data_IF_437901146051
#
_entry.id   IF_437901146051
#
_cell.length_a   1.000
_cell.length_b   1.000
_cell.length_c   1.000
_cell.angle_alpha   90.00
_cell.angle_beta   90.00
_cell.angle_gamma   90.00
#
_symmetry.space_group_name_H-M   'P 1'
#
loop_
_entity.id
_entity.type
_entity.pdbx_description
1 polymer ?
#
# COMPACT_ATOMS: atom_id res chain seq x y z
N UNK A 1 1.84 -8.65 11.59
CA UNK A 1 3.41 -8.49 12.64
C UNK A 1 3.13 -6.94 12.15
N UNK A 2 3.99 -6.60 12.82
CA UNK A 2 4.96 -4.66 12.84
C UNK A 2 5.80 -4.68 13.33
N UNK A 3 7.11 -4.02 12.99
CA UNK A 3 8.37 -4.34 13.71
C UNK A 3 8.70 -2.57 13.43
N UNK A 4 8.85 -1.85 14.88
CA UNK A 4 9.17 -0.18 15.03
C UNK A 4 10.07 -0.01 15.04
N UNK A 5 10.81 0.74 14.96
CA UNK A 5 12.38 1.29 14.70
C UNK A 5 12.13 2.81 15.33
N UNK A 6 13.24 3.30 15.56
CA UNK A 6 13.22 4.83 15.62
C UNK A 6 13.52 5.57 14.54
N UNK A 7 13.58 4.96 13.33
CA UNK A 7 14.07 5.47 12.52
C UNK A 7 12.48 5.21 10.74
N UNK A 8 12.24 3.80 11.46
CA UNK A 8 11.00 3.50 10.44
C UNK A 8 9.86 2.67 10.84
N UNK A 9 9.21 2.48 10.48
CA UNK A 9 7.59 1.11 10.92
C UNK A 9 7.74 0.60 10.00
N UNK A 10 7.43 -0.57 9.79
CA UNK A 10 7.08 -1.85 8.89
C UNK A 10 6.23 -2.73 9.40
N UNK A 11 4.99 -2.44 8.24
CA UNK A 11 3.73 -2.98 8.24
C UNK A 11 3.54 -4.08 7.39
N UNK A 12 3.12 -5.44 7.74
CA UNK A 12 2.72 -6.63 6.84
C UNK A 12 1.02 -6.31 6.68
N UNK A 13 0.76 -6.23 5.71
CA UNK A 13 -0.67 -5.79 5.08
C UNK A 13 -1.32 -7.34 4.32
N UNK A 14 -2.29 -7.74 4.75
CA UNK A 14 -2.96 -8.14 3.91
C UNK A 14 -4.38 -8.65 3.85
N UNK A 15 -4.74 -7.89 2.25
CA UNK A 15 -6.17 -7.29 1.92
C UNK A 15 -6.85 -8.26 0.75
N UNK A 16 -7.86 -9.05 1.28
CA UNK A 16 -8.56 -9.15 0.50
C UNK A 16 -9.93 -8.82 0.44
N UNK A 17 -10.63 -8.78 -1.04
CA UNK A 17 -11.48 -7.73 -1.32
C UNK A 17 -10.69 -5.93 -1.66
N UNK A 18 -11.73 -5.25 -1.12
CA UNK A 18 -11.34 -3.90 -1.16
C UNK A 18 -11.40 -3.25 0.04
N UNK A 19 -9.92 -2.89 0.41
CA UNK A 19 -9.68 -1.67 1.76
C UNK A 19 -9.20 -0.51 0.58
N UNK A 20 -10.35 0.70 1.60
CA UNK A 20 -10.66 2.12 1.34
C UNK A 20 -9.50 2.15 2.37
N UNK A 21 -8.41 3.14 2.40
CA UNK A 21 -7.09 3.25 2.99
C UNK A 21 -7.23 4.81 3.00
N UNK A 22 -7.91 5.10 3.69
CA UNK A 22 -7.68 6.93 4.48
C UNK A 22 -6.30 6.77 4.93
N UNK A 23 -5.71 7.67 4.46
CA UNK A 23 -4.11 8.01 4.67
C UNK A 23 -3.61 8.75 6.14
N UNK A 24 -3.23 9.01 6.94
CA UNK A 24 -2.72 9.91 8.24
C UNK A 24 -1.50 10.37 8.02
N UNK A 25 -0.52 10.45 7.02
CA UNK A 25 1.38 10.88 6.71
C UNK A 25 1.36 11.07 5.39
N UNK A 26 2.07 11.51 5.28
CA UNK A 26 2.84 12.15 4.24
C UNK A 26 3.63 11.53 2.95
N UNK A 27 4.67 10.31 3.30
CA UNK A 27 4.70 9.09 2.55
C UNK A 27 4.93 7.80 3.07
N UNK A 28 4.42 6.73 2.10
CA UNK A 28 4.67 5.28 2.41
C UNK A 28 5.87 4.32 1.13
N UNK A 29 6.96 3.73 1.15
CA UNK A 29 6.88 2.77 0.11
C UNK A 29 6.14 1.39 0.57
N UNK A 30 5.53 1.20 -0.83
CA UNK A 30 4.70 -0.40 -0.70
C UNK A 30 5.32 -1.23 -1.85
N UNK A 31 4.95 -2.30 -1.35
CA UNK A 31 5.84 -3.23 -1.99
C UNK A 31 4.54 -4.63 -1.75
N UNK A 32 4.55 -4.99 -3.04
CA UNK A 32 3.33 -6.18 -3.48
C UNK A 32 4.63 -7.56 -3.19
N UNK A 33 4.26 -8.19 -2.12
CA UNK A 33 5.10 -9.39 -1.65
C UNK A 33 4.63 -10.24 -2.64
N UNK A 34 3.09 -10.75 -2.74
CA UNK A 34 2.34 -11.78 -3.19
C UNK A 34 1.08 -11.20 -3.42
N UNK A 35 0.45 -11.86 -4.54
CA UNK A 35 -0.98 -11.41 -5.30
C UNK A 35 -1.09 -10.51 -6.41
N UNK A 36 -2.62 -10.22 -6.88
CA UNK A 36 -2.61 -9.52 -7.69
C UNK A 36 -3.88 -8.21 -7.67
N UNK A 37 -4.01 -7.34 -7.83
CA UNK A 37 -5.15 -6.41 -7.70
C UNK A 37 -5.01 -5.31 -8.35
N UNK A 38 -5.85 -4.46 -7.80
CA UNK A 38 -5.22 -2.79 -9.18
C UNK A 38 -5.31 -2.00 -7.40
N UNK A 39 -4.90 -0.89 -7.54
CA UNK A 39 -5.27 0.54 -6.35
C UNK A 39 -5.49 1.53 -7.69
N UNK A 40 -6.91 2.45 -6.85
CA UNK A 40 -7.41 3.06 -7.63
C UNK A 40 -6.86 4.64 -6.88
N UNK A 41 -6.26 5.50 -7.32
CA UNK A 41 -6.31 6.59 -7.02
C UNK A 41 -6.62 7.72 -7.90
N UNK A 42 -6.74 9.10 -7.45
CA UNK A 42 -7.23 10.26 -7.93
C UNK A 42 -7.57 9.81 -9.49
N UNK A 43 -8.45 8.77 -9.86
CA UNK A 43 -9.28 8.34 -10.51
C UNK A 43 -8.66 7.62 -11.47
N UNK A 44 -7.04 7.31 -11.45
CA UNK A 44 -6.43 6.39 -12.45
C UNK A 44 -6.35 4.72 -11.92
N UNK A 45 -6.01 4.13 -12.79
CA UNK A 45 -6.35 2.73 -12.26
C UNK A 45 -4.86 2.36 -12.38
N UNK A 46 -4.09 1.64 -11.53
CA UNK A 46 -2.48 0.84 -11.45
C UNK A 46 -3.18 -0.52 -11.22
N UNK A 47 -2.50 -1.75 -11.97
CA UNK A 47 -2.44 -2.68 -11.93
C UNK A 47 -1.15 -3.19 -10.75
N UNK A 48 -1.77 -3.91 -9.65
CA UNK A 48 -0.40 -4.34 -8.85
C UNK A 48 0.09 -6.19 -8.84
N UNK A 49 0.68 -6.35 -8.76
CA UNK A 49 1.60 -7.59 -9.43
C UNK A 49 2.74 -8.15 -8.30
N UNK A 50 2.98 -9.37 -7.75
CA UNK A 50 4.26 -10.30 -7.23
C UNK A 50 5.24 -9.00 -7.57
N UNK A 51 5.67 -8.24 -6.61
CA UNK A 51 6.93 -7.59 -7.27
C UNK A 51 7.10 -6.18 -7.66
N UNK A 52 5.74 -5.70 -7.45
CA UNK A 52 5.31 -4.28 -8.40
C UNK A 52 6.29 -3.38 -6.87
N UNK A 53 6.31 -2.51 -6.57
CA UNK A 53 6.91 -1.64 -6.00
C UNK A 53 6.56 -0.21 -6.11
N UNK A 54 6.04 0.30 -5.41
CA UNK A 54 5.46 1.77 -5.54
C UNK A 54 5.75 3.00 -4.25
N UNK A 55 5.75 4.14 -4.08
CA UNK A 55 5.92 5.33 -3.35
C UNK A 55 4.07 5.73 -3.39
N UNK A 56 3.45 5.49 -2.40
CA UNK A 56 2.63 6.62 -1.94
C UNK A 56 2.99 7.85 -1.57
N UNK A 57 2.30 9.36 -2.08
CA UNK A 57 2.71 10.62 -1.66
C UNK A 57 1.61 10.93 -0.81
N UNK A 58 1.78 12.36 -0.37
CA UNK A 58 1.05 12.94 0.28
C UNK A 58 -0.34 13.81 -0.59
N UNK A 59 -0.18 13.50 -1.80
CA UNK A 59 -0.99 14.38 -2.86
C UNK A 59 -2.42 12.69 -2.87
N UNK A 60 -2.37 11.69 -2.18
CA UNK A 60 -2.68 10.11 -2.77
C UNK A 60 -3.81 10.35 -1.64
N UNK A 61 -4.54 10.94 -1.53
CA UNK A 61 -5.50 11.14 -0.45
C UNK A 61 -6.81 9.60 -0.26
N UNK A 62 -6.91 9.72 -1.53
CA UNK A 62 -8.14 8.41 -1.51
C UNK A 62 -7.38 7.61 -2.28
N UNK A 63 -7.00 6.31 -1.73
CA UNK A 63 -6.60 5.32 -2.56
C UNK A 63 -7.40 3.80 -2.36
N UNK A 64 -7.94 3.40 -3.34
CA UNK A 64 -8.50 2.24 -3.00
C UNK A 64 -8.01 0.77 -3.62
N UNK A 65 -7.39 0.40 -2.79
CA UNK A 65 -6.91 -1.23 -2.96
C UNK A 65 -8.05 -1.95 -3.52
N UNK A 66 -7.93 -2.69 -4.50
CA UNK A 66 -9.04 -3.91 -4.89
C UNK A 66 -7.88 -5.36 -5.28
N UNK A 67 -8.56 -6.47 -4.72
CA UNK A 67 -7.95 -7.51 -5.09
C UNK A 67 -7.57 -8.17 -3.88
N UNK A 68 -7.21 -9.37 -4.15
CA UNK A 68 -6.33 -10.41 -2.97
C UNK A 68 -4.70 -10.14 -2.86
N UNK A 69 -4.16 -9.50 -2.29
CA UNK A 69 -2.63 -9.19 -2.32
C UNK A 69 -1.90 -9.28 -0.65
N UNK A 70 -0.55 -9.65 -0.55
CA UNK A 70 0.20 -9.15 1.09
C UNK A 70 0.92 -8.15 0.21
N UNK A 71 1.13 -6.99 0.63
CA UNK A 71 1.41 -5.91 0.82
C UNK A 71 2.86 -5.93 2.32
N UNK A 72 4.37 -5.07 1.82
CA UNK A 72 4.61 -4.54 2.69
C UNK A 72 4.76 -2.92 2.65
N UNK A 73 4.35 -2.62 4.20
CA UNK A 73 4.51 -1.02 3.68
C UNK A 73 5.19 -0.48 5.12
N UNK A 74 6.33 0.42 4.46
CA UNK A 74 7.30 1.35 5.25
C UNK A 74 6.79 2.53 5.08
N UNK A 75 7.00 3.47 6.50
CA UNK A 75 7.03 4.73 6.86
C UNK A 75 7.80 5.00 8.04
N UNK A 76 7.88 6.50 8.10
CA UNK A 76 8.70 7.26 9.18
C UNK A 76 7.58 7.68 10.19
#
# INVERSE_FOLDING_TARGET
>A
HIVSNDFFTLVKWEISGTLNYMKPREFCLVTVLEGEGQMIVDGEIFKLTTGTNFILTSEDLDSVFEGDFTLMISYV
#
